data_IF_724764191058
#
_entry.id   IF_724764191058
#
_cell.length_a   1.000
_cell.length_b   1.000
_cell.length_c   1.000
_cell.angle_alpha   90.00
_cell.angle_beta   90.00
_cell.angle_gamma   90.00
#
_symmetry.space_group_name_H-M   'P 1'
#
loop_
_entity.id
_entity.type
_entity.pdbx_description
1 polymer ?
#
# COMPACT_ATOMS: atom_id res chain seq x y z
N UNK A 1 -40.89 29.95 25.49
CA UNK A 1 -40.93 28.54 24.45
C UNK A 1 -41.23 29.12 22.72
N UNK A 2 -40.60 29.34 21.69
CA UNK A 2 -39.49 28.66 21.80
C UNK A 2 -38.01 29.29 21.32
N UNK A 3 -36.96 28.73 21.73
CA UNK A 3 -35.62 28.83 21.11
C UNK A 3 -35.10 28.66 19.97
N UNK A 4 -35.16 29.46 18.64
CA UNK A 4 -34.42 29.41 17.22
C UNK A 4 -33.29 28.70 17.84
N UNK A 5 -33.17 27.93 17.66
CA UNK A 5 -31.70 26.76 18.31
C UNK A 5 -31.27 26.35 16.76
N UNK A 6 -30.49 27.76 16.45
CA UNK A 6 -30.03 27.57 14.82
C UNK A 6 -29.12 26.01 15.33
N UNK A 7 -29.39 24.97 14.24
CA UNK A 7 -28.52 23.85 13.54
C UNK A 7 -27.95 24.66 12.59
N UNK A 8 -26.23 25.06 13.56
CA UNK A 8 -25.08 25.69 12.73
C UNK A 8 -25.02 24.11 12.36
N UNK A 9 -25.06 23.82 10.95
CA UNK A 9 -24.14 22.65 10.33
C UNK A 9 -22.87 22.79 10.22
N UNK A 10 -22.05 22.11 11.13
CA UNK A 10 -20.32 21.87 10.98
C UNK A 10 -20.41 20.57 10.73
N UNK A 11 -21.25 20.20 9.89
CA UNK A 11 -20.44 18.31 9.19
C UNK A 11 -19.41 19.02 8.67
N UNK A 12 -18.19 19.07 9.22
CA UNK A 12 -16.66 19.02 8.53
C UNK A 12 -17.10 17.55 8.04
N UNK A 13 -17.71 16.83 7.10
CA UNK A 13 -17.58 15.76 6.26
C UNK A 13 -16.14 15.74 6.08
N UNK A 14 -15.22 14.78 6.69
CA UNK A 14 -14.23 14.52 6.67
C UNK A 14 -14.29 13.95 5.39
N UNK A 15 -13.42 14.45 3.82
CA UNK A 15 -13.99 13.69 2.89
C UNK A 15 -12.74 12.27 2.76
N UNK A 16 -13.90 11.27 2.65
CA UNK A 16 -13.39 10.25 2.41
C UNK A 16 -13.19 9.59 1.22
N UNK A 17 -12.12 8.86 0.60
CA UNK A 17 -11.94 8.32 -0.52
C UNK A 17 -11.54 6.79 -0.22
N UNK A 18 -11.79 6.27 -1.02
CA UNK A 18 -11.31 5.02 -1.00
C UNK A 18 -10.26 4.65 -2.36
N UNK A 19 -9.01 4.61 -1.41
CA UNK A 19 -7.68 4.43 -2.39
C UNK A 19 -7.15 3.23 -2.30
N UNK A 20 -5.84 3.09 -3.52
CA UNK A 20 -5.39 1.82 -3.87
C UNK A 20 -4.09 1.12 -3.26
N UNK A 21 -3.55 0.47 -2.86
CA UNK A 21 -1.97 0.51 -2.19
C UNK A 21 -1.39 0.38 -3.86
N UNK A 22 0.09 1.41 -3.93
CA UNK A 22 0.53 0.77 -5.23
C UNK A 22 1.76 -0.26 -4.76
N UNK A 23 1.84 -0.58 -4.04
CA UNK A 23 2.22 -2.29 -3.75
C UNK A 23 1.67 -3.25 -3.91
N UNK A 24 0.87 -3.65 -2.74
CA UNK A 24 0.23 -4.41 -2.55
C UNK A 24 -1.23 -4.53 -3.14
N UNK A 25 -1.83 -3.69 -3.75
CA UNK A 25 -3.42 -3.13 -4.22
C UNK A 25 -4.49 -3.28 -2.93
N UNK A 26 -4.25 -3.29 -1.90
CA UNK A 26 -5.05 -3.42 -0.80
C UNK A 26 -5.58 -2.22 -1.18
N UNK A 27 -7.04 -2.15 -1.14
CA UNK A 27 -8.24 -1.15 -0.74
C UNK A 27 -8.42 -0.30 0.64
N UNK A 28 -8.36 1.09 0.75
CA UNK A 28 -8.67 1.10 2.24
C UNK A 28 -9.83 2.79 2.23
N UNK A 29 -10.42 2.61 3.19
CA UNK A 29 -11.28 4.23 3.14
C UNK A 29 -10.23 5.21 4.08
N UNK A 30 -9.97 5.92 3.03
CA UNK A 30 -8.96 7.25 3.83
C UNK A 30 -9.26 8.81 3.36
N UNK A 31 -9.23 9.23 4.61
CA UNK A 31 -9.33 10.90 4.60
C UNK A 31 -8.20 11.41 3.86
N UNK A 32 -8.78 12.39 3.13
CA UNK A 32 -7.86 12.87 1.72
C UNK A 32 -6.32 13.71 2.60
N UNK A 33 -6.70 14.49 3.98
CA UNK A 33 -5.76 14.49 4.71
C UNK A 33 -4.76 13.50 5.06
N UNK A 34 -5.11 12.40 5.13
CA UNK A 34 -4.27 11.46 5.41
C UNK A 34 -3.40 10.40 4.03
N UNK A 35 -4.59 10.39 3.10
CA UNK A 35 -3.57 10.12 1.74
C UNK A 35 -2.82 11.12 1.58
N UNK A 36 -2.71 12.48 1.62
CA UNK A 36 -1.46 13.72 0.97
C UNK A 36 -0.68 13.40 2.20
N UNK A 37 -0.76 13.29 3.52
CA UNK A 37 0.32 13.26 4.08
C UNK A 37 1.38 11.69 4.24
N UNK A 38 0.93 10.52 3.40
CA UNK A 38 1.45 9.34 3.57
C UNK A 38 1.95 9.78 1.81
N UNK A 39 1.19 9.87 1.30
CA UNK A 39 1.71 10.68 -0.54
C UNK A 39 3.01 11.60 -0.54
N UNK A 40 3.33 12.16 0.66
CA UNK A 40 4.45 12.83 1.02
C UNK A 40 5.37 12.71 1.40
N UNK A 41 5.48 11.29 1.91
CA UNK A 41 6.55 10.60 2.99
C UNK A 41 7.01 9.39 1.66
N UNK A 42 6.40 9.08 0.57
CA UNK A 42 6.79 7.69 -0.21
C UNK A 42 6.80 8.50 -1.76
N UNK A 43 7.62 9.46 -2.01
CA UNK A 43 7.47 9.74 -3.21
C UNK A 43 6.55 10.27 -3.98
N UNK A 44 5.23 10.70 -3.42
CA UNK A 44 4.03 10.77 -3.85
C UNK A 44 3.50 9.45 -4.18
N UNK A 45 3.76 8.75 -3.78
CA UNK A 45 2.81 6.95 -4.08
C UNK A 45 2.03 7.23 -2.90
N UNK A 46 0.76 6.45 -3.10
CA UNK A 46 -0.19 6.00 -1.63
C UNK A 46 -0.19 4.18 -1.41
N UNK A 47 0.75 4.26 0.07
CA UNK A 47 0.60 2.82 0.67
C UNK A 47 -0.27 2.91 1.53
N UNK A 48 -0.52 1.60 1.78
CA UNK A 48 -1.76 1.17 3.00
C UNK A 48 -0.73 1.28 4.47
N UNK A 49 -1.42 1.14 5.09
CA UNK A 49 -0.94 1.14 6.75
C UNK A 49 0.73 0.17 6.84
N UNK A 50 0.41 -1.13 6.56
CA UNK A 50 0.95 -2.12 6.32
C UNK A 50 2.29 -2.17 5.66
N UNK A 51 2.11 -1.55 3.98
CA UNK A 51 3.20 -1.14 3.47
C UNK A 51 3.79 -0.19 3.77
N UNK A 52 3.19 0.76 4.64
CA UNK A 52 4.11 2.21 5.15
C UNK A 52 4.65 1.73 6.24
N UNK A 53 4.34 0.76 7.39
CA UNK A 53 5.35 -0.11 8.27
C UNK A 53 6.57 -0.48 7.66
N UNK A 54 6.18 -1.52 6.60
CA UNK A 54 7.15 -2.71 5.89
C UNK A 54 8.04 -2.04 5.29
N UNK A 55 8.13 -0.76 4.40
CA UNK A 55 9.27 0.17 4.11
C UNK A 55 9.32 1.02 4.94
N UNK A 56 9.27 1.57 6.12
CA UNK A 56 9.98 1.83 7.20
C UNK A 56 10.57 1.00 7.71
N UNK A 57 10.66 -0.43 7.94
CA UNK A 57 11.35 -1.00 8.56
C UNK A 57 12.75 -1.42 7.28
N UNK A 58 12.33 -1.63 6.29
CA UNK A 58 12.91 -1.65 4.99
C UNK A 58 14.15 -0.03 4.96
N UNK A 59 14.28 0.88 5.12
CA UNK A 59 15.25 1.77 5.15
C UNK A 59 15.56 1.67 6.61
N UNK A 60 15.46 1.10 7.49
CA UNK A 60 16.74 0.65 8.81
C UNK A 60 17.92 0.11 7.68
N UNK A 61 17.83 -0.67 7.05
CA UNK A 61 18.71 -1.65 5.93
C UNK A 61 18.92 -0.95 5.01
N UNK A 62 18.50 0.56 4.41
CA UNK A 62 19.16 1.25 3.24
C UNK A 62 19.14 2.47 3.80
N UNK A 63 19.42 3.23 2.44
CA UNK A 63 20.42 4.41 2.84
C UNK A 63 19.45 5.47 2.46
N UNK A 64 18.42 5.18 1.46
CA UNK A 64 17.42 6.05 0.77
C UNK A 64 16.00 5.43 1.03
N UNK A 65 14.82 6.21 0.96
CA UNK A 65 13.40 5.82 0.73
C UNK A 65 13.23 5.35 -0.52
N UNK A 66 13.98 5.61 -1.62
CA UNK A 66 13.70 5.58 -2.87
C UNK A 66 14.00 3.88 -2.83
N UNK A 67 15.23 3.82 -2.39
CA UNK A 67 15.62 2.34 -2.41
C UNK A 67 14.74 1.52 -1.99
N UNK A 68 13.89 1.62 -0.63
CA UNK A 68 13.74 0.97 0.08
C UNK A 68 11.82 0.64 -0.57
N UNK A 69 11.53 1.56 -1.03
CA UNK A 69 10.19 1.55 -1.66
C UNK A 69 10.22 0.79 -2.51
N UNK A 70 11.47 0.70 -3.78
CA UNK A 70 11.58 -0.27 -4.88
C UNK A 70 11.82 -1.74 -4.30
N UNK A 71 12.21 -1.82 -2.97
CA UNK A 71 12.47 -3.45 -2.57
C UNK A 71 11.33 -3.83 -2.26
N UNK A 72 10.56 -2.72 -1.57
CA UNK A 72 8.94 -3.06 -1.27
C UNK A 72 8.36 -3.68 -2.50
N UNK A 73 8.64 -2.84 -3.29
CA UNK A 73 7.41 -2.76 -4.34
C UNK A 73 7.75 -4.15 -5.22
N UNK A 74 8.68 -4.66 -5.76
CA UNK A 74 9.59 -5.35 -6.27
C UNK A 74 8.94 -7.10 -5.24
N UNK A 75 8.98 -6.75 -4.25
CA UNK A 75 8.30 -7.91 -2.94
C UNK A 75 7.06 -8.17 -3.31
N UNK A 76 6.20 -7.13 -3.28
CA UNK A 76 4.91 -7.35 -2.77
C UNK A 76 4.36 -7.95 -4.67
N UNK A 77 5.20 -7.01 -5.42
CA UNK A 77 5.32 -7.66 -6.95
C UNK A 77 4.80 -9.44 -7.44
N UNK A 78 5.49 -10.05 -6.74
CA UNK A 78 6.32 -11.49 -6.68
C UNK A 78 5.04 -12.49 -6.35
N UNK A 79 4.14 -11.47 -5.12
CA UNK A 79 2.89 -12.34 -4.40
C UNK A 79 1.75 -11.77 -5.21
N UNK A 80 2.05 -11.17 -6.02
CA UNK A 80 0.71 -10.82 -7.29
C UNK A 80 0.35 -11.59 -8.57
N UNK A 81 1.14 -13.10 -8.85
CA UNK A 81 0.92 -14.07 -9.57
C UNK A 81 0.14 -14.89 -8.95
N UNK A 82 -1.03 -15.32 -9.73
CA UNK A 82 -1.72 -16.39 -9.05
C UNK A 82 -1.01 -17.29 -8.41
N UNK A 83 -1.36 -18.01 -7.47
CA UNK A 83 -0.52 -19.56 -6.76
C UNK A 83 -0.45 -20.43 -7.78
N UNK A 84 -1.16 -20.91 -8.44
CA UNK A 84 -0.89 -21.38 -10.01
C UNK A 84 0.43 -21.46 -10.96
N UNK A 85 0.65 -19.56 -10.92
CA UNK A 85 1.85 -19.49 -11.88
C UNK A 85 3.24 -19.66 -10.99
N UNK A 86 3.39 -19.66 -9.57
CA UNK A 86 4.09 -20.04 -8.51
C UNK A 86 4.63 -21.52 -8.22
N UNK A 87 3.17 -22.50 -8.40
CA UNK A 87 3.25 -24.27 -8.51
C UNK A 87 3.86 -24.42 -9.76
N UNK A 88 3.56 -23.82 -10.86
CA UNK A 88 4.09 -23.83 -12.29
C UNK A 88 5.58 -23.79 -12.46
N UNK A 89 5.85 -22.44 -11.94
CA UNK A 89 7.46 -22.23 -11.73
C UNK A 89 8.17 -23.27 -11.06
N UNK A 90 8.05 -23.77 -9.66
CA UNK A 90 8.52 -24.34 -9.13
C UNK A 90 8.79 -25.68 -9.49
N UNK A 91 7.51 -26.24 -10.12
CA UNK A 91 7.37 -27.56 -11.66
C UNK A 91 8.77 -27.47 -12.04
N UNK A 92 8.45 -26.49 -13.15
CA UNK A 92 9.23 -25.86 -14.10
C UNK A 92 10.93 -26.35 -13.96
N UNK A 93 11.13 -25.34 -12.41
CA UNK A 93 12.90 -25.82 -11.78
C UNK A 93 13.15 -27.29 -11.46
N UNK A 94 12.13 -27.78 -10.83
CA UNK A 94 12.28 -29.17 -10.03
C UNK A 94 12.81 -30.15 -11.35
N UNK A 95 11.44 -30.26 -13.08
CA UNK A 95 11.93 -31.14 -13.94
C UNK A 95 13.12 -30.23 -14.65
N UNK A 96 13.84 -28.85 -14.69
CA UNK A 96 15.10 -28.49 -15.10
C UNK A 96 16.12 -29.39 -14.85
N UNK A 97 16.34 -29.58 -13.46
CA UNK A 97 16.99 -30.21 -12.42
C UNK A 97 17.70 -31.47 -12.63
N UNK A 98 16.59 -32.56 -13.09
CA UNK A 98 16.56 -33.66 -13.11
C UNK A 98 16.99 -34.08 -14.57
N UNK A 99 17.32 -33.12 -15.26
CA UNK A 99 17.80 -33.18 -16.71
C UNK A 99 19.19 -33.07 -16.99
N UNK A 100 19.67 -33.33 -15.64
CA UNK A 100 21.10 -32.94 -15.62
C UNK A 100 21.94 -34.11 -14.76
#
# INVERSE_FOLDING_TARGET
MCVELQVRSSENIMEIEVVKCECCGLKEECTEAYINSVKGKFEGKWLCGLCSEAVRDELNNQSAIHEALKAHISFCRKYKSNPAVRVADAMRQMLRRRSS
#
